data_IF_987144164414
#
_entry.id   IF_987144164414
#
_cell.length_a   1.000
_cell.length_b   1.000
_cell.length_c   1.000
_cell.angle_alpha   90.00
_cell.angle_beta   90.00
_cell.angle_gamma   90.00
#
_symmetry.space_group_name_H-M   'P 1'
#
loop_
_entity.id
_entity.type
_entity.pdbx_description
1 polymer ?
#
# COMPACT_ATOMS: atom_id res chain seq x y z
N UNK A 1 2.70 -2.44 -7.89
CA UNK A 1 3.65 -3.37 -8.32
C UNK A 1 4.45 -2.54 -9.45
N UNK A 2 3.89 -2.21 -10.59
CA UNK A 2 4.95 -1.92 -11.89
C UNK A 2 5.89 -0.27 -11.44
N UNK A 3 5.75 0.26 -10.38
CA UNK A 3 6.40 1.44 -9.92
C UNK A 3 7.44 0.75 -9.41
N UNK A 4 6.53 0.20 -8.18
CA UNK A 4 7.70 -1.06 -6.86
C UNK A 4 8.74 -1.69 -8.08
N UNK A 5 8.64 -2.40 -8.44
CA UNK A 5 9.46 -3.42 -9.41
C UNK A 5 11.03 -2.74 -10.01
N UNK A 6 10.52 -1.19 -10.13
CA UNK A 6 11.36 -0.01 -10.83
C UNK A 6 12.11 0.37 -9.26
N UNK A 7 11.60 0.63 -8.87
CA UNK A 7 12.19 1.26 -7.61
C UNK A 7 12.80 1.06 -6.50
N UNK A 8 12.08 -0.42 -6.06
CA UNK A 8 13.39 -1.51 -5.47
C UNK A 8 14.82 -1.41 -5.77
N UNK A 9 15.47 -1.53 -7.27
CA UNK A 9 16.60 -1.19 -7.45
C UNK A 9 17.54 -0.55 -7.06
N UNK A 10 16.97 0.81 -7.38
CA UNK A 10 17.26 2.09 -7.01
C UNK A 10 17.26 2.25 -5.56
N UNK A 11 16.82 1.88 -4.26
CA UNK A 11 17.17 1.78 -2.91
C UNK A 11 17.69 0.65 -2.49
N UNK A 12 18.22 -0.55 -3.49
CA UNK A 12 19.11 -1.21 -3.20
C UNK A 12 20.51 -1.17 -3.73
N UNK A 13 20.81 0.08 -4.84
CA UNK A 13 22.26 0.38 -5.06
C UNK A 13 22.77 1.82 -3.77
N UNK A 14 21.75 1.68 -2.92
CA UNK A 14 21.95 2.96 -2.12
C UNK A 14 21.95 2.46 -0.54
N UNK A 15 21.52 1.56 -0.48
CA UNK A 15 21.80 0.44 1.12
C UNK A 15 22.55 -0.01 0.97
N UNK A 16 23.66 -0.18 1.59
CA UNK A 16 24.94 -1.01 2.43
C UNK A 16 24.47 -2.42 2.67
N UNK A 17 23.82 -2.46 3.50
CA UNK A 17 23.36 -3.86 4.32
C UNK A 17 23.29 -4.78 2.58
N UNK A 18 23.51 -6.21 3.01
CA UNK A 18 23.18 -6.72 2.12
C UNK A 18 22.30 -7.99 1.87
N UNK A 19 21.79 -8.04 3.21
CA UNK A 19 20.65 -8.68 3.80
C UNK A 19 19.11 -8.23 3.24
N UNK A 20 19.32 -7.01 3.37
CA UNK A 20 18.78 -5.78 3.05
C UNK A 20 18.53 -5.58 1.57
N UNK A 21 19.46 -5.60 1.08
CA UNK A 21 19.32 -5.49 -0.79
C UNK A 21 19.10 -7.17 -1.44
N UNK A 22 18.91 -8.49 -0.78
CA UNK A 22 18.76 -9.46 -0.95
C UNK A 22 17.14 -9.93 -0.84
N UNK A 23 16.69 -9.19 0.54
CA UNK A 23 15.09 -8.89 0.44
C UNK A 23 14.09 -8.18 -0.49
N UNK A 24 15.31 -7.03 -0.91
CA UNK A 24 14.43 -6.21 -1.97
C UNK A 24 14.50 -6.69 -3.37
N UNK A 25 15.48 -7.39 -3.49
CA UNK A 25 15.48 -8.34 -4.66
C UNK A 25 14.48 -9.28 -4.82
N UNK A 26 14.31 -10.26 -3.81
CA UNK A 26 13.07 -11.20 -3.49
C UNK A 26 11.69 -9.97 -3.83
N UNK A 27 11.51 -9.08 -3.37
CA UNK A 27 10.40 -8.31 -3.55
C UNK A 27 9.99 -7.90 -4.64
N UNK A 28 10.93 -7.55 -5.33
CA UNK A 28 11.02 -6.63 -7.38
C UNK A 28 10.24 -8.13 -7.58
N UNK A 29 10.75 -9.07 -7.68
CA UNK A 29 10.57 -11.04 -8.40
C UNK A 29 8.91 -10.93 -7.84
N UNK A 30 8.72 -10.57 -6.51
CA UNK A 30 6.97 -10.53 -6.48
C UNK A 30 6.38 -9.41 -6.79
N UNK A 31 6.73 -8.51 -6.70
CA UNK A 31 5.85 -7.54 -7.64
C UNK A 31 5.18 -8.05 -9.06
N UNK A 32 6.32 -8.76 -9.79
CA UNK A 32 6.34 -8.63 -11.13
C UNK A 32 5.39 -10.04 -11.72
N UNK A 33 5.28 -11.31 -10.17
CA UNK A 33 4.41 -11.77 -9.99
C UNK A 33 3.01 -11.37 -9.92
N UNK A 34 2.94 -10.76 -9.01
CA UNK A 34 1.93 -10.02 -8.64
C UNK A 34 1.40 -9.25 -9.95
N UNK A 35 1.88 -7.98 -10.26
CA UNK A 35 1.21 -7.38 -11.73
C UNK A 35 1.00 -8.72 -13.13
N UNK A 36 1.38 -9.71 -12.90
CA UNK A 36 0.57 -10.88 -14.11
C UNK A 36 -0.34 -11.56 -13.23
N UNK A 37 -0.28 -11.75 -11.94
CA UNK A 37 -1.83 -12.46 -11.11
C UNK A 37 -2.85 -11.15 -11.61
N UNK A 38 -2.80 -10.71 -11.39
CA UNK A 38 -3.62 -9.29 -11.90
C UNK A 38 -4.04 -9.28 -13.20
N UNK A 39 -3.27 -9.51 -14.20
CA UNK A 39 -3.22 -9.51 -15.31
C UNK A 39 -4.15 -10.60 -16.00
N UNK A 40 -3.80 -11.79 -15.22
CA UNK A 40 -4.06 -13.23 -15.52
C UNK A 40 -6.32 -12.97 -15.07
N UNK A 41 -6.44 -12.05 -13.64
CA UNK A 41 -7.77 -12.45 -13.16
C UNK A 41 -8.73 -11.43 -14.15
N UNK A 42 -7.82 -10.48 -14.93
CA UNK A 42 -8.35 -9.52 -15.58
C UNK A 42 -8.75 -10.26 -17.18
N UNK A 43 -7.61 -11.23 -17.52
CA UNK A 43 -8.24 -11.95 -18.71
C UNK A 43 -9.69 -12.91 -18.67
N UNK A 44 -9.38 -13.48 -17.26
CA UNK A 44 -10.60 -14.38 -16.91
C UNK A 44 -11.82 -14.16 -16.79
N UNK A 45 -11.67 -12.72 -16.64
CA UNK A 45 -13.25 -12.13 -16.35
C UNK A 45 -13.47 -10.72 -17.04
N UNK A 46 -12.96 -10.44 -18.70
CA UNK A 46 -13.25 -9.31 -18.86
C UNK A 46 -12.58 -9.77 -20.49
N UNK A 47 -13.50 -9.16 -21.38
CA UNK A 47 -12.93 -9.11 -22.90
C UNK A 47 -11.40 -8.60 -23.12
N UNK A 48 -10.57 -8.52 -24.06
CA UNK A 48 -9.43 -8.12 -24.39
C UNK A 48 -9.42 -6.34 -24.55
N UNK A 49 -10.69 -5.81 -25.00
CA UNK A 49 -10.57 -4.61 -25.25
C UNK A 49 -11.17 -3.99 -23.52
N UNK A 50 -11.61 -4.74 -23.14
CA UNK A 50 -12.38 -4.14 -21.63
C UNK A 50 -11.14 -4.10 -21.20
N UNK A 51 -10.09 -5.17 -20.34
CA UNK A 51 -8.99 -5.16 -20.14
C UNK A 51 -7.86 -4.08 -20.82
N UNK A 52 -7.62 -4.16 -21.94
CA UNK A 52 -6.82 -2.93 -22.32
C UNK A 52 -7.45 -2.01 -21.55
N UNK A 53 -8.33 -1.53 -21.62
CA UNK A 53 -9.04 -0.06 -21.28
C UNK A 53 -9.03 0.12 -19.39
N UNK A 54 -9.11 -0.89 -18.41
CA UNK A 54 -8.81 -1.15 -17.39
C UNK A 54 -7.50 -0.73 -16.89
N UNK A 55 -6.67 -1.84 -17.86
CA UNK A 55 -4.90 -1.42 -17.71
C UNK A 55 -4.54 -0.18 -18.00
N UNK A 56 -4.98 0.99 -18.95
CA UNK A 56 -4.41 1.70 -18.92
C UNK A 56 -5.43 3.09 -18.16
N UNK A 57 -6.39 3.35 -17.58
CA UNK A 57 -7.24 4.02 -16.80
C UNK A 57 -6.37 4.89 -15.55
N UNK A 58 -5.53 4.30 -14.96
CA UNK A 58 -4.36 4.92 -14.22
C UNK A 58 -3.97 6.23 -15.09
N UNK A 59 -4.23 6.46 -16.29
CA UNK A 59 -3.88 7.71 -16.97
C UNK A 59 -4.59 8.84 -16.89
N UNK A 60 -6.17 8.68 -16.45
CA UNK A 60 -7.11 9.16 -17.15
C UNK A 60 -8.08 9.57 -15.97
N UNK A 61 -8.16 8.44 -15.22
CA UNK A 61 -8.50 8.72 -13.59
C UNK A 61 -7.91 9.26 -12.83
N UNK A 62 -8.42 10.67 -12.08
CA UNK A 62 -8.27 11.28 -11.22
C UNK A 62 -7.85 10.92 -10.30
N UNK A 63 -7.90 9.62 -9.31
CA UNK A 63 -7.89 9.36 -8.10
C UNK A 63 -6.56 8.48 -8.18
N UNK A 64 -6.53 7.43 -9.02
CA UNK A 64 -5.26 6.73 -9.92
C UNK A 64 -4.28 7.48 -9.87
N UNK A 65 -4.20 8.69 -11.03
CA UNK A 65 -3.74 9.43 -11.57
C UNK A 65 -2.65 10.35 -10.16
N UNK A 66 -3.22 10.61 -9.34
CA UNK A 66 -3.12 11.61 -7.86
C UNK A 66 -2.40 10.64 -6.98
N UNK A 67 -2.92 9.46 -7.12
CA UNK A 67 -2.31 8.25 -5.92
C UNK A 67 -0.60 8.00 -6.62
N UNK A 68 -0.95 7.81 -7.65
CA UNK A 68 0.17 7.11 -8.51
C UNK A 68 1.74 8.76 -8.69
N UNK A 69 0.69 9.68 -8.81
CA UNK A 69 1.67 10.77 -9.04
C UNK A 69 2.54 10.76 -7.44
N UNK A 70 2.06 10.65 -6.05
CA UNK A 70 1.94 11.25 -4.78
C UNK A 70 3.08 10.02 -4.80
N UNK A 71 3.63 8.84 -4.88
CA UNK A 71 3.96 7.49 -4.67
C UNK A 71 5.80 8.16 -5.45
N UNK A 72 5.09 8.39 -7.25
CA UNK A 72 6.57 8.26 -7.83
C UNK A 72 7.30 10.18 -7.88
N UNK A 73 6.29 10.71 -7.41
CA UNK A 73 7.21 12.32 -6.90
C UNK A 73 8.53 11.95 -6.01
N UNK A 74 7.71 10.91 -5.09
CA UNK A 74 9.24 10.63 -4.12
C UNK A 74 10.25 9.60 -4.68
N UNK A 75 9.51 8.71 -5.20
CA UNK A 75 11.01 8.36 -5.79
C UNK A 75 11.93 9.09 -7.12
N UNK A 76 10.83 10.04 -7.86
CA UNK A 76 11.78 10.88 -8.79
C UNK A 76 12.92 11.25 -7.75
N UNK A 77 12.29 12.37 -6.72
CA UNK A 77 13.14 13.34 -5.83
C UNK A 77 14.51 12.39 -5.52
N UNK A 78 14.12 11.11 -4.98
CA UNK A 78 15.66 10.20 -4.19
C UNK A 78 15.98 9.86 -5.38
N UNK A 79 15.83 9.69 -7.22
CA UNK A 79 16.37 9.52 -8.19
C UNK A 79 17.91 10.68 -8.42
N UNK A 80 16.96 11.67 -8.06
CA UNK A 80 17.82 13.07 -8.64
C UNK A 80 18.49 13.30 -7.62
N UNK A 81 18.10 13.04 -5.88
CA UNK A 81 19.18 13.85 -5.13
C UNK A 81 18.88 12.40 -4.22
N UNK A 82 20.25 11.52 -4.22
CA UNK A 82 20.27 10.21 -2.95
C UNK A 82 20.69 10.62 -1.97
N UNK A 83 20.32 10.97 -0.83
CA UNK A 83 20.20 11.47 0.74
C UNK A 83 19.54 10.64 1.32
N UNK A 84 19.84 10.78 2.62
CA UNK A 84 19.01 10.14 3.92
C UNK A 84 17.37 10.79 4.19
N UNK A 85 17.01 11.61 3.92
CA UNK A 85 15.87 12.71 4.02
C UNK A 85 15.16 12.13 2.65
N UNK A 86 15.94 11.99 1.47
CA UNK A 86 14.97 11.39 0.08
C UNK A 86 14.96 10.10 0.62
N UNK A 87 15.85 9.42 0.77
CA UNK A 87 15.55 7.70 0.95
C UNK A 87 14.43 7.36 2.12
N UNK A 88 14.95 8.14 2.94
CA UNK A 88 13.07 8.13 4.01
C UNK A 88 11.96 8.48 3.74
N UNK A 89 11.86 9.37 2.31
CA UNK A 89 10.38 10.03 2.20
C UNK A 89 9.87 8.54 1.29
N UNK A 90 11.07 7.81 0.13
CA UNK A 90 10.90 6.83 -0.61
C UNK A 90 10.75 5.94 0.34
N UNK A 91 11.43 5.63 1.61
CA UNK A 91 10.74 4.46 2.45
C UNK A 91 9.04 4.56 3.57
N UNK A 92 8.79 5.55 3.43
CA UNK A 92 7.62 6.20 3.83
C UNK A 92 6.63 6.09 2.63
N UNK A 93 7.32 6.31 1.07
CA UNK A 93 6.28 6.14 0.52
C UNK A 93 5.58 4.49 0.15
N UNK A 94 6.55 3.44 -0.03
CA UNK A 94 6.51 2.41 0.01
C UNK A 94 5.84 1.77 0.86
N UNK A 95 6.16 2.21 2.04
CA UNK A 95 5.17 1.80 3.33
C UNK A 95 3.87 2.11 3.23
N UNK A 96 3.60 3.30 2.89
CA UNK A 96 2.03 3.56 2.40
C UNK A 96 1.44 2.84 1.33
N UNK A 97 2.37 2.94 0.26
CA UNK A 97 1.80 1.62 -1.12
C UNK A 97 1.27 0.13 -0.75
N UNK A 98 2.29 -0.23 0.12
CA UNK A 98 2.29 -2.33 0.70
C UNK A 98 1.56 -1.81 1.85
N UNK A 99 0.89 -0.77 2.54
CA UNK A 99 0.44 -0.65 3.87
C UNK A 99 -1.06 -0.32 4.02
N UNK A 100 -1.41 -0.02 3.26
CA UNK A 100 -2.29 1.39 2.41
C UNK A 100 -3.02 1.60 1.50
N UNK A 101 -2.66 1.50 0.42
CA UNK A 101 -2.97 1.46 -1.01
C UNK A 101 -3.50 0.36 -2.09
N UNK A 102 -3.64 -0.79 -1.33
CA UNK A 102 -4.22 -2.25 -1.67
C UNK A 102 -5.34 -2.42 -0.78
N UNK A 103 -5.90 -1.74 0.03
CA UNK A 103 -6.61 -2.52 1.23
C UNK A 103 -8.11 -2.23 0.80
N UNK A 104 -8.44 -1.33 0.01
CA UNK A 104 -10.25 -0.84 -0.21
C UNK A 104 -10.22 -1.95 -1.33
N UNK A 105 -9.10 -2.17 -2.51
CA UNK A 105 -9.24 -3.68 -3.22
C UNK A 105 -9.19 -5.12 -2.34
N UNK A 106 -8.47 -5.32 -1.77
CA UNK A 106 -8.51 -6.20 -1.07
C UNK A 106 -10.00 -6.39 0.39
N UNK A 107 -10.64 -5.78 0.70
CA UNK A 107 -11.88 -5.98 1.50
C UNK A 107 -12.89 -6.29 0.55
N UNK A 108 -12.81 -5.46 -0.66
CA UNK A 108 -13.59 -5.75 -1.94
C UNK A 108 -13.76 -7.10 -2.22
N UNK A 109 -12.96 -7.69 -2.71
CA UNK A 109 -12.52 -9.14 -3.13
C UNK A 109 -12.69 -10.21 -1.92
N UNK A 110 -12.50 -9.69 -0.77
CA UNK A 110 -12.91 -10.75 0.24
C UNK A 110 -14.05 -10.62 0.69
N UNK A 111 -14.50 -9.63 0.63
CA UNK A 111 -16.40 -9.16 0.49
C UNK A 111 -17.24 -10.02 -0.09
N UNK A 112 -16.44 -10.21 -1.84
CA UNK A 112 -17.15 -11.20 -2.95
C UNK A 112 -17.17 -12.16 -2.11
N UNK A 113 -16.46 -12.75 -1.71
CA UNK A 113 -16.25 -13.97 -1.46
C UNK A 113 -16.85 -14.84 -0.44
N UNK A 114 -16.88 -13.35 0.47
CA UNK A 114 -17.71 -14.26 1.57
C UNK A 114 -19.26 -14.31 1.20
N UNK A 115 -19.91 -13.61 0.54
CA UNK A 115 -20.98 -13.30 -0.44
C UNK A 115 -20.87 -14.59 -1.44
N UNK A 116 -20.16 -15.48 -1.59
CA UNK A 116 -20.26 -16.68 -2.65
C UNK A 116 -19.92 -16.27 -4.15
N UNK A 117 -19.33 -15.48 -3.95
CA UNK A 117 -19.07 -14.39 -5.21
C UNK A 117 -17.07 -14.54 -5.42
N UNK A 118 -17.17 -14.59 -6.53
CA UNK A 118 -15.27 -14.81 -7.18
C UNK A 118 -14.23 -15.43 -5.91
N UNK A 119 -14.50 -16.57 -5.45
CA UNK A 119 -13.40 -17.50 -5.23
C UNK A 119 -12.01 -17.07 -4.75
N UNK A 120 -11.90 -17.89 -6.43
CA UNK A 120 -10.53 -17.71 -6.80
C UNK A 120 -10.18 -16.40 -6.88
N UNK A 121 -10.79 -15.24 -7.61
CA UNK A 121 -10.01 -14.03 -7.08
C UNK A 121 -9.44 -13.23 -5.85
N UNK A 122 -10.54 -13.80 -4.67
CA UNK A 122 -10.03 -13.74 -3.59
C UNK A 122 -9.33 -14.59 -2.66
N UNK A 123 -8.91 -15.78 -3.30
CA UNK A 123 -7.75 -16.27 -3.12
C UNK A 123 -6.38 -15.92 -3.63
N UNK A 124 -6.61 -15.19 -4.59
CA UNK A 124 -4.92 -14.92 -5.61
C UNK A 124 -4.78 -13.33 -4.89
N UNK A 125 -5.43 -12.70 -4.37
CA UNK A 125 -5.43 -11.45 -3.61
C UNK A 125 -5.55 -12.01 -2.15
N UNK A 126 -5.59 -13.17 -1.52
CA UNK A 126 -4.81 -13.71 -0.28
C UNK A 126 -3.54 -13.60 -0.46
N UNK A 127 -2.63 -14.40 -1.73
CA UNK A 127 -1.65 -14.78 -1.75
C UNK A 127 -1.02 -13.72 -1.55
N UNK A 128 -1.21 -12.35 -2.47
CA UNK A 128 -1.00 -10.88 -2.87
C UNK A 128 -0.74 -10.09 -0.99
N UNK A 129 -1.81 -10.45 -0.79
CA UNK A 129 -1.80 -9.80 0.94
C UNK A 129 -0.90 -10.41 1.69
N UNK A 130 -0.42 -11.55 1.57
CA UNK A 130 0.49 -12.23 2.45
C UNK A 130 1.83 -11.91 2.15
N UNK A 131 2.01 -11.38 0.88
CA UNK A 131 3.74 -11.17 0.17
C UNK A 131 3.81 -9.88 0.68
N UNK A 132 2.09 -8.53 0.35
CA UNK A 132 2.72 -7.33 0.95
C UNK A 132 2.36 -7.14 2.25
N UNK A 133 2.23 -8.16 3.19
CA UNK A 133 2.42 -7.98 4.86
C UNK A 133 3.64 -8.67 5.29
N UNK A 134 4.66 -8.88 4.23
CA UNK A 134 5.86 -9.18 4.43
C UNK A 134 7.33 -8.15 4.28
N UNK A 135 6.96 -7.91 2.95
CA UNK A 135 7.09 -6.54 2.52
C UNK A 135 6.96 -5.11 3.23
N UNK A 136 5.65 -4.43 3.80
CA UNK A 136 5.35 -3.86 4.88
C UNK A 136 6.48 -4.04 6.01
N UNK A 137 6.67 -5.40 6.43
CA UNK A 137 7.26 -6.11 7.23
C UNK A 137 8.99 -5.52 7.16
N UNK A 138 9.16 -5.62 6.00
CA UNK A 138 10.25 -5.24 5.80
C UNK A 138 10.67 -3.82 5.68
N UNK A 139 10.05 -2.75 5.17
CA UNK A 139 10.61 -1.36 5.42
C UNK A 139 10.13 -1.15 6.81
N UNK A 140 9.03 -1.56 7.45
CA UNK A 140 9.24 -1.18 8.84
C UNK A 140 10.67 -1.06 9.70
N UNK A 141 11.17 -2.24 9.29
CA UNK A 141 12.32 -2.59 10.06
C UNK A 141 13.45 -1.56 9.56
N UNK A 142 13.65 -1.68 8.16
CA UNK A 142 14.67 -0.54 7.64
C UNK A 142 14.39 0.45 8.58
N UNK A 143 12.96 1.24 8.41
CA UNK A 143 12.85 2.57 9.20
C UNK A 143 13.54 2.65 10.48
N UNK A 144 12.73 1.50 11.26
CA UNK A 144 13.22 1.48 12.67
C UNK A 144 14.65 0.84 13.27
N UNK A 145 15.44 0.94 11.72
CA UNK A 145 16.52 0.34 12.20
C UNK A 145 17.70 1.83 11.84
N UNK A 146 17.17 2.26 10.71
CA UNK A 146 17.68 3.58 10.62
C UNK A 146 17.23 4.99 11.45
N UNK A 147 16.28 4.87 12.23
CA UNK A 147 15.96 5.54 13.60
C UNK A 147 16.79 5.46 14.51
N UNK A 148 17.38 4.52 14.69
CA UNK A 148 18.69 3.79 15.47
C UNK A 148 20.16 4.64 15.09
N UNK A 149 20.38 4.58 13.78
CA UNK A 149 21.32 4.63 13.10
C UNK A 149 21.81 5.88 12.60
N UNK A 150 20.62 6.63 12.42
CA UNK A 150 20.84 7.94 11.54
C UNK A 150 19.69 8.79 12.61
N UNK A 151 19.45 9.27 13.98
CA UNK A 151 18.67 9.97 14.67
C UNK A 151 18.33 11.32 13.58
N UNK A 152 19.20 11.69 13.25
CA UNK A 152 19.11 13.01 12.44
C UNK A 152 18.09 12.82 11.44
N UNK A 153 17.78 11.96 10.98
CA UNK A 153 16.85 11.71 9.82
C UNK A 153 15.45 12.05 10.76
N UNK A 154 15.48 12.14 11.84
CA UNK A 154 14.12 11.58 12.76
C UNK A 154 13.50 13.03 13.81
N UNK A 155 14.30 13.98 13.16
CA UNK A 155 13.46 15.33 14.02
C UNK A 155 12.40 15.61 13.78
N UNK A 156 12.23 16.50 14.59
CA UNK A 156 10.60 16.78 14.77
C UNK A 156 10.01 17.15 13.36
N UNK A 157 10.69 18.22 13.09
CA UNK A 157 9.99 18.60 11.37
C UNK A 157 9.85 17.48 10.49
N UNK A 158 10.88 16.51 10.37
CA UNK A 158 11.03 15.84 9.23
C UNK A 158 10.02 14.42 9.60
N UNK A 159 10.01 14.28 10.72
CA UNK A 159 8.42 13.21 11.38
C UNK A 159 7.56 13.75 11.22
N UNK A 160 7.04 15.28 11.11
CA UNK A 160 6.00 15.83 10.91
C UNK A 160 5.90 15.89 9.55
N UNK A 161 6.86 15.65 8.31
CA UNK A 161 6.60 15.48 7.16
C UNK A 161 6.49 13.91 6.48
N UNK A 162 6.84 13.48 7.40
CA UNK A 162 6.62 11.92 7.07
C UNK A 162 5.12 11.54 7.65
N UNK A 163 4.63 11.64 8.65
CA UNK A 163 3.16 12.25 9.27
C UNK A 163 2.38 12.21 7.96
N UNK A 164 2.89 13.52 7.53
CA UNK A 164 1.65 14.49 6.41
C UNK A 164 1.61 13.19 5.27
N UNK A 165 2.95 12.84 5.07
CA UNK A 165 3.33 11.51 3.94
C UNK A 165 1.85 11.13 3.84
N UNK A 166 2.21 9.97 5.39
CA UNK A 166 0.97 8.78 5.62
C UNK A 166 -0.84 9.33 6.06
N UNK A 167 -0.68 10.90 6.28
CA UNK A 167 -2.02 11.01 6.58
C UNK A 167 -2.59 11.40 4.87
N UNK A 168 -1.93 11.79 3.97
CA UNK A 168 -2.33 12.31 2.75
C UNK A 168 -2.48 10.89 1.91
N UNK A 169 -1.51 9.83 2.33
CA UNK A 169 -1.63 8.22 1.52
C UNK A 169 -3.26 7.98 2.22
N UNK A 170 -3.22 8.12 3.25
CA UNK A 170 -4.66 7.56 4.14
C UNK A 170 -5.79 8.04 3.72
N UNK A 171 -5.61 9.34 3.47
CA UNK A 171 -7.02 10.03 2.72
C UNK A 171 -7.22 10.04 1.25
N UNK A 172 -6.08 9.81 0.57
CA UNK A 172 -6.10 9.32 -0.58
C UNK A 172 -6.67 7.92 -1.10
N UNK A 173 -6.48 6.78 -0.26
CA UNK A 173 -6.96 5.56 -0.50
C UNK A 173 -8.57 5.25 0.18
N UNK A 174 -8.56 6.44 1.10
CA UNK A 174 -10.28 6.62 1.65
C UNK A 174 -11.11 7.31 0.28
N UNK A 175 -10.17 8.15 -0.06
CA UNK A 175 -11.05 8.21 -1.34
C UNK A 175 -11.44 7.92 -2.33
N UNK A 176 -10.56 7.08 -2.83
CA UNK A 176 -10.68 5.45 -4.01
C UNK A 176 -11.44 4.63 -3.68
N UNK A 177 -11.53 4.43 -2.14
CA UNK A 177 -12.47 3.23 -1.73
C UNK A 177 -13.93 3.63 -2.12
N UNK A 178 -14.07 4.90 -1.18
CA UNK A 178 -15.29 5.69 -1.58
C UNK A 178 -15.68 5.78 -3.02
N UNK A 179 -14.99 5.91 -3.60
CA UNK A 179 -15.59 6.10 -4.84
C UNK A 179 -15.50 5.19 -5.60
N UNK A 180 -14.91 4.09 -5.53
CA UNK A 180 -15.05 2.60 -6.37
C UNK A 180 -15.89 2.17 -5.99
N UNK A 181 -15.91 1.58 -4.59
CA UNK A 181 -17.04 0.77 -4.13
C UNK A 181 -18.69 1.47 -3.55
N UNK A 182 -18.37 2.56 -2.79
CA UNK A 182 -19.38 3.00 -2.27
C UNK A 182 -20.44 2.93 -1.57
N UNK A 183 -21.79 2.70 -1.74
CA UNK A 183 -22.71 2.76 -0.91
C UNK A 183 -23.56 1.59 -1.51
N UNK A 184 -23.48 0.75 -2.77
CA UNK A 184 -23.77 0.36 -3.91
C UNK A 184 -23.54 -1.15 -3.71
N UNK A 185 -22.34 -1.76 -2.68
CA UNK A 185 -22.17 -3.04 -2.40
C UNK A 185 -22.48 -3.60 -1.07
N UNK A 186 -22.87 -4.73 -1.03
CA UNK A 186 -23.43 -5.95 0.24
C UNK A 186 -22.30 -5.57 0.86
N UNK A 187 -22.71 -5.28 2.34
CA UNK A 187 -21.36 -5.14 3.62
C UNK A 187 -20.31 -4.51 3.23
N UNK A 188 -20.47 -3.28 2.34
CA UNK A 188 -19.70 -2.33 2.47
C UNK A 188 -20.30 -0.73 1.71
N UNK A 189 -19.76 -0.08 2.85
CA UNK A 189 -20.31 1.42 2.55
C UNK A 189 -18.88 2.35 2.85
N UNK A 190 -19.26 3.59 2.41
CA UNK A 190 -18.36 4.53 2.40
C UNK A 190 -17.96 4.71 3.92
N UNK A 191 -18.81 4.50 5.16
CA UNK A 191 -18.34 5.27 6.24
C UNK A 191 -16.98 3.83 6.77
N UNK A 192 -18.13 2.95 6.55
CA UNK A 192 -17.12 1.76 6.87
C UNK A 192 -15.48 1.20 6.13
N UNK A 193 -15.38 2.19 4.75
CA UNK A 193 -14.29 1.72 4.07
C UNK A 193 -13.18 3.01 4.90
N UNK A 194 -13.63 4.21 5.26
CA UNK A 194 -13.15 5.35 5.42
C UNK A 194 -12.64 5.02 7.25
N UNK A 195 -13.46 4.28 7.77
CA UNK A 195 -13.16 3.80 8.98
C UNK A 195 -11.80 3.30 9.60
N UNK A 196 -11.89 1.67 8.39
CA UNK A 196 -10.90 0.89 8.12
C UNK A 196 -9.59 1.28 8.05
N UNK A 197 -9.81 1.77 6.68
CA UNK A 197 -8.83 2.67 6.33
C UNK A 197 -8.15 3.28 7.52
N UNK A 198 -8.78 4.22 7.53
CA UNK A 198 -7.72 5.05 9.13
C UNK A 198 -7.26 4.13 10.00
N UNK A 199 -8.46 3.83 10.75
CA UNK A 199 -7.46 2.66 11.35
C UNK A 199 -6.42 1.89 11.22
N UNK A 200 -6.29 1.58 9.78
CA UNK A 200 -5.18 0.77 9.11
C UNK A 200 -4.03 1.75 8.73
N UNK A 201 -4.06 2.65 9.06
CA UNK A 201 -3.41 4.52 8.92
C UNK A 201 -2.14 4.46 10.10
N UNK A 202 -3.51 4.17 11.05
CA UNK A 202 -3.23 4.54 12.60
C UNK A 202 -2.46 3.07 12.86
N UNK A 203 -2.25 2.07 12.61
CA UNK A 203 -1.69 0.56 12.65
C UNK A 203 -0.65 0.41 12.18
N UNK A 204 -0.40 1.48 11.08
CA UNK A 204 0.77 1.48 11.06
C UNK A 204 1.80 2.09 10.98
N UNK A 205 1.11 3.51 11.13
CA UNK A 205 1.65 4.81 12.04
C UNK A 205 2.11 4.73 13.47
N UNK A 206 1.91 3.95 14.07
CA UNK A 206 1.84 3.14 15.32
C UNK A 206 3.06 2.39 15.12
N UNK A 207 3.27 1.35 14.38
CA UNK A 207 4.27 0.57 14.81
C UNK A 207 5.56 0.95 13.95
N UNK A 208 5.85 2.32 13.71
CA UNK A 208 6.39 2.82 13.61
C UNK A 208 7.22 3.75 15.18
N UNK A 209 6.52 3.52 16.01
CA UNK A 209 6.52 3.91 17.54
C UNK A 209 6.14 5.47 17.84
N UNK A 210 5.06 5.79 17.07
CA UNK A 210 4.19 7.31 16.83
C UNK A 210 2.86 7.20 17.61
N UNK A 211 2.35 8.11 17.85
CA UNK A 211 0.82 8.46 17.97
C UNK A 211 0.26 7.82 16.85
N UNK A 212 -1.14 7.81 17.01
CA UNK A 212 -2.59 8.31 16.28
C UNK A 212 -2.27 9.23 15.09
N UNK A 213 -2.70 8.75 13.76
CA UNK A 213 -2.73 9.87 12.80
C UNK A 213 -4.14 10.16 12.88
N UNK A 214 -5.47 9.75 13.39
CA UNK A 214 -6.65 10.00 13.50
C UNK A 214 -7.52 9.55 14.82
N UNK A 215 -7.66 10.41 15.54
CA UNK A 215 -8.11 10.07 16.78
C UNK A 215 -9.02 9.37 16.95
N UNK A 216 -10.51 9.78 16.00
CA UNK A 216 -11.76 8.75 16.11
C UNK A 216 -11.69 6.93 16.01
N UNK A 217 -10.41 6.95 15.35
CA UNK A 217 -10.34 5.50 14.39
C UNK A 217 -8.91 4.66 15.15
N UNK A 218 -8.95 4.79 17.00
CA UNK A 218 -7.81 3.56 17.33
C UNK A 218 -8.74 2.72 17.22
N UNK A 219 -9.25 2.05 16.97
CA UNK A 219 -10.04 0.59 17.16
C UNK A 219 -9.98 0.42 16.15
N UNK A 220 -10.04 -1.19 15.16
CA UNK A 220 -10.34 -1.86 14.19
C UNK A 220 -12.35 -1.57 14.53
N UNK A 221 -12.44 -1.41 13.42
CA UNK A 221 -14.24 -1.50 13.40
C UNK A 221 -14.85 -2.80 13.64
N UNK A 222 -16.46 -2.90 14.31
CA UNK A 222 -16.11 -3.99 14.86
C UNK A 222 -16.92 -5.01 13.14
N UNK A 223 -17.93 -4.39 12.66
CA UNK A 223 -18.21 -4.58 11.39
C UNK A 223 -17.53 -5.17 10.19
N UNK A 224 -15.81 -4.56 10.64
CA UNK A 224 -14.93 -4.96 9.75
C UNK A 224 -13.72 -6.27 9.78
N UNK A 225 -13.76 -6.34 11.60
CA UNK A 225 -13.09 -7.87 11.82
C UNK A 225 -12.87 -8.82 10.84
N UNK A 226 -14.20 -8.86 10.17
CA UNK A 226 -13.74 -10.64 9.12
C UNK A 226 -12.85 -10.50 8.57
N UNK A 227 -12.40 -9.18 8.06
CA UNK A 227 -10.93 -8.84 6.74
C UNK A 227 -9.89 -9.85 7.80
N UNK A 228 -9.85 -9.46 8.83
CA UNK A 228 -8.43 -10.29 9.34
C UNK A 228 -8.36 -11.70 9.51
N UNK A 229 -9.50 -12.22 9.06
CA UNK A 229 -9.77 -13.76 8.39
C UNK A 229 -9.24 -14.30 6.92
N UNK A 230 -9.39 -13.43 6.10
CA UNK A 230 -8.41 -13.69 5.20
C UNK A 230 -7.25 -12.80 5.57
N UNK A 231 -6.93 -11.78 5.63
CA UNK A 231 -5.62 -11.02 5.60
C UNK A 231 -4.07 -11.80 6.86
N UNK A 232 -4.87 -12.95 7.37
CA UNK A 232 -4.03 -13.57 8.63
C UNK A 232 -3.75 -15.29 8.03
N UNK A 233 -3.98 -15.54 6.62
CA UNK A 233 -3.81 -16.99 6.13
C UNK A 233 -2.56 -17.42 5.63
#
# INVERSE_FOLDING_TARGET
DSLQSNNLPTISEYVTANEVNLCLHIQAFQECVHSQSYSYMLDSICSPEKRNEILYQWKTDEHLLRRNTFIGNCYNEFQECQNGFTLMKTLIANYILEGIYFYSGFMFFYNLSRNGKMPGSAQEIRYINRDENTHLWLFRNIILELKKEEPELFTPDKVETYKAMMTEGVEQETAWGEYVIGDNIQGLNRQLIRDYIRYLGNLRWSSLGYGALFEDNLKEPESMQWVSQYSNA
#
